data_IF_185311003447
#
_entry.id   IF_185311003447
#
_cell.length_a   1.000
_cell.length_b   1.000
_cell.length_c   1.000
_cell.angle_alpha   90.00
_cell.angle_beta   90.00
_cell.angle_gamma   90.00
#
_symmetry.space_group_name_H-M   'P 1'
#
loop_
_entity.id
_entity.type
_entity.pdbx_description
1 polymer ?
#
# COMPACT_ATOMS: atom_id res chain seq x y z
N UNK A 1 -16.53 15.94 8.53
CA UNK A 1 -15.42 15.24 8.85
C UNK A 1 -14.76 14.50 8.07
N UNK A 2 -15.24 14.40 6.86
CA UNK A 2 -14.49 13.89 5.92
C UNK A 2 -12.69 14.53 5.85
N UNK A 3 -12.67 16.17 5.36
CA UNK A 3 -11.46 16.40 5.70
C UNK A 3 -10.45 16.07 6.68
N UNK A 4 -11.17 15.75 7.78
CA UNK A 4 -10.24 14.60 8.70
C UNK A 4 -10.15 13.56 8.61
N UNK A 5 -11.17 12.30 7.51
CA UNK A 5 -10.53 11.48 7.89
C UNK A 5 -9.49 11.60 6.40
N UNK A 6 -9.48 12.32 5.15
CA UNK A 6 -8.84 12.69 4.34
C UNK A 6 -7.04 12.70 4.88
N UNK A 7 -7.11 13.30 5.43
CA UNK A 7 -6.03 14.11 6.34
C UNK A 7 -5.51 12.92 7.29
N UNK A 8 -5.88 12.14 7.87
CA UNK A 8 -5.64 10.74 8.72
C UNK A 8 -5.57 9.65 7.34
N UNK A 9 -5.94 9.73 7.05
CA UNK A 9 -6.14 8.27 5.62
C UNK A 9 -4.38 8.91 5.21
N UNK A 10 -4.24 10.09 4.84
CA UNK A 10 -3.11 10.57 3.43
C UNK A 10 -1.88 10.81 5.06
N UNK A 11 -2.07 11.16 6.16
CA UNK A 11 -0.98 11.02 7.25
C UNK A 11 -0.39 9.64 7.76
N UNK A 12 -1.30 8.57 7.45
CA UNK A 12 -1.12 7.14 7.94
C UNK A 12 0.50 6.73 6.85
N UNK A 13 0.56 7.09 5.69
CA UNK A 13 1.43 6.76 5.19
C UNK A 13 2.74 7.03 5.79
N UNK A 14 3.26 8.39 6.63
CA UNK A 14 4.11 9.22 7.19
C UNK A 14 4.28 8.45 8.28
N UNK A 15 2.89 8.05 8.94
CA UNK A 15 2.84 7.07 10.26
C UNK A 15 3.57 5.86 9.88
N UNK A 16 3.30 5.06 9.13
CA UNK A 16 3.91 3.47 8.59
C UNK A 16 5.64 3.55 8.54
N UNK A 17 5.94 5.10 7.70
CA UNK A 17 7.45 5.05 7.71
C UNK A 17 8.33 5.42 8.71
N UNK A 18 7.41 5.89 9.50
CA UNK A 18 8.13 6.53 10.89
C UNK A 18 8.00 5.25 12.05
N UNK A 19 6.95 4.79 11.94
CA UNK A 19 7.02 3.38 12.55
C UNK A 19 7.66 2.09 12.64
N UNK A 20 7.77 2.03 11.41
CA UNK A 20 8.63 1.54 10.65
C UNK A 20 10.49 1.57 10.76
N UNK A 21 10.74 2.84 11.08
CA UNK A 21 12.12 3.39 11.79
C UNK A 21 12.45 2.96 12.66
N UNK A 22 11.33 3.28 13.79
CA UNK A 22 11.53 2.47 15.35
C UNK A 22 11.29 1.52 15.52
N UNK A 23 10.79 0.32 14.58
CA UNK A 23 10.75 -0.80 14.54
C UNK A 23 11.69 -1.55 14.19
N UNK A 24 12.70 -0.65 13.19
CA UNK A 24 14.13 -1.20 13.24
C UNK A 24 15.00 -0.98 13.94
N UNK A 25 15.22 -0.22 15.11
CA UNK A 25 15.56 0.72 16.11
C UNK A 25 15.19 -0.94 17.43
N UNK A 26 13.79 -1.87 17.17
CA UNK A 26 13.54 -2.10 18.23
C UNK A 26 13.14 -1.92 19.31
N UNK A 27 12.30 -0.65 18.94
CA UNK A 27 10.89 0.14 19.90
C UNK A 27 9.37 -0.22 19.54
N UNK A 28 9.01 -1.08 19.94
CA UNK A 28 8.10 -1.96 19.55
C UNK A 28 6.80 -1.22 20.26
N UNK A 29 6.74 -0.93 21.47
CA UNK A 29 5.51 0.02 22.10
C UNK A 29 5.06 0.79 21.76
N UNK A 30 6.35 2.03 20.94
CA UNK A 30 5.34 3.68 20.76
C UNK A 30 5.19 3.13 19.52
N UNK A 31 5.19 2.60 18.73
CA UNK A 31 4.33 2.46 17.22
C UNK A 31 2.62 2.11 17.58
N UNK A 32 2.62 0.68 18.34
CA UNK A 32 1.43 0.13 18.61
C UNK A 32 0.56 1.39 19.03
N UNK A 33 0.58 2.37 20.40
CA UNK A 33 0.32 3.58 21.13
C UNK A 33 0.09 4.55 19.71
N UNK A 34 0.28 4.61 18.31
CA UNK A 34 0.20 5.67 17.58
C UNK A 34 -0.65 5.22 16.76
N UNK A 35 -0.47 3.61 16.39
CA UNK A 35 -1.60 2.65 15.88
C UNK A 35 -2.78 3.07 16.48
N UNK A 36 -2.62 2.91 18.00
CA UNK A 36 -4.62 2.79 18.86
C UNK A 36 -4.81 4.49 18.72
N UNK A 37 -4.02 5.32 18.67
CA UNK A 37 -4.49 6.53 18.82
C UNK A 37 -5.05 7.28 17.00
N UNK A 38 -4.35 6.61 16.03
CA UNK A 38 -4.85 6.31 14.85
C UNK A 38 -6.03 5.84 14.32
N UNK A 39 -6.14 5.08 15.10
CA UNK A 39 -7.28 4.11 14.99
C UNK A 39 -9.00 4.78 15.67
N UNK A 40 -8.32 5.42 16.71
CA UNK A 40 -9.62 5.33 18.01
C UNK A 40 -10.14 7.73 16.73
N UNK A 41 -9.07 8.20 16.06
CA UNK A 41 -9.62 8.97 15.48
C UNK A 41 -10.53 9.03 14.01
N UNK A 42 -9.88 7.42 13.12
CA UNK A 42 -10.54 7.23 12.41
C UNK A 42 -11.79 6.32 13.11
N UNK A 43 -12.04 6.25 14.08
CA UNK A 43 -13.30 5.69 14.86
C UNK A 43 -14.69 6.90 14.77
N UNK A 44 -13.39 8.25 15.71
CA UNK A 44 -14.53 9.02 15.60
C UNK A 44 -14.98 9.97 14.40
N UNK A 45 -14.31 9.78 13.28
CA UNK A 45 -14.89 10.08 11.88
C UNK A 45 -15.64 9.40 11.59
N UNK A 46 -15.92 8.29 11.41
CA UNK A 46 -17.00 7.33 11.13
C UNK A 46 -18.16 7.33 12.36
N UNK A 47 -18.08 7.45 13.40
CA UNK A 47 -19.96 7.99 14.57
C UNK A 47 -19.94 9.15 14.00
N UNK A 48 -19.50 10.52 13.73
CA UNK A 48 -19.72 11.59 13.29
C UNK A 48 -19.96 12.19 12.24
N UNK A 49 -19.79 11.24 10.88
CA UNK A 49 -19.86 11.23 9.51
C UNK A 49 -21.49 11.66 9.72
N UNK A 50 -21.89 12.48 8.70
CA UNK A 50 -23.81 12.69 8.72
C UNK A 50 -23.77 11.94 8.12
N UNK A 51 -25.04 11.83 7.71
CA UNK A 51 -25.79 10.97 7.28
C UNK A 51 -26.34 11.46 5.57
N UNK A 52 -26.20 12.67 5.18
CA UNK A 52 -26.42 13.21 3.61
C UNK A 52 -25.57 12.22 2.65
N UNK A 53 -26.08 11.77 1.72
CA UNK A 53 -25.69 11.28 0.42
C UNK A 53 -24.38 11.77 0.06
N UNK A 54 -23.72 13.23 -0.15
CA UNK A 54 -22.84 13.33 -0.43
C UNK A 54 -21.71 12.84 0.61
N UNK A 55 -22.07 13.13 1.84
CA UNK A 55 -21.31 12.72 2.95
C UNK A 55 -20.69 11.81 3.04
N UNK A 56 -21.86 10.37 3.12
CA UNK A 56 -21.35 9.08 2.50
C UNK A 56 -20.35 8.65 1.46
N UNK A 57 -21.13 9.09 0.51
CA UNK A 57 -19.97 9.30 -0.78
C UNK A 57 -18.69 9.47 -0.83
N UNK A 58 -18.68 10.76 -0.26
CA UNK A 58 -17.18 11.25 -0.08
C UNK A 58 -16.48 10.23 1.09
N UNK A 59 -17.03 9.82 2.27
CA UNK A 59 -16.34 8.90 3.16
C UNK A 59 -15.75 7.49 2.43
N UNK A 60 -17.01 7.43 1.82
CA UNK A 60 -16.72 5.59 0.79
C UNK A 60 -15.49 6.30 -0.19
N UNK A 61 -15.84 6.72 -0.50
CA UNK A 61 -14.80 7.41 -1.62
C UNK A 61 -13.24 7.20 -0.85
N UNK A 62 -13.00 8.16 0.21
CA UNK A 62 -11.83 8.16 0.96
C UNK A 62 -11.34 7.12 1.17
N UNK A 63 -12.07 5.63 1.66
CA UNK A 63 -12.02 4.85 2.54
C UNK A 63 -11.31 4.01 1.14
N UNK A 64 -12.33 3.92 0.40
CA UNK A 64 -11.98 2.83 -1.17
C UNK A 64 -10.35 3.33 -1.82
N UNK A 65 -9.99 4.26 -1.97
CA UNK A 65 -9.04 5.39 -2.56
C UNK A 65 -7.75 4.79 -1.60
N UNK A 66 -7.93 5.04 -0.13
CA UNK A 66 -7.09 4.62 0.73
C UNK A 66 -6.78 3.20 0.42
N UNK A 67 -7.95 2.24 0.72
CA UNK A 67 -8.03 1.00 0.84
C UNK A 67 -6.91 0.53 -0.68
N UNK A 68 -6.87 1.15 -1.72
CA UNK A 68 -6.85 0.88 -3.09
C UNK A 68 -4.68 1.01 -3.03
N UNK A 69 -4.25 2.11 -2.09
CA UNK A 69 -3.53 3.26 -1.90
C UNK A 69 -2.62 2.36 -1.14
N UNK A 70 -2.67 1.59 0.11
CA UNK A 70 -1.89 0.85 0.98
C UNK A 70 -2.11 -0.88 0.48
N UNK A 71 -2.75 -1.15 -0.42
CA UNK A 71 -2.83 -2.34 -0.65
C UNK A 71 -1.59 -2.17 -1.80
N UNK A 72 -1.67 -1.20 -2.67
CA UNK A 72 -0.38 -1.25 -3.88
C UNK A 72 0.71 -0.93 -3.05
N UNK A 73 0.83 0.22 -1.82
CA UNK A 73 2.20 -0.04 -0.88
C UNK A 73 2.13 -1.42 0.24
N UNK A 74 1.63 -2.34 0.25
CA UNK A 74 1.80 -3.50 1.01
C UNK A 74 2.66 -4.14 0.05
N UNK A 75 1.98 -4.72 -1.29
CA UNK A 75 2.26 -5.40 -2.17
C UNK A 75 3.84 -5.10 -2.89
N UNK A 76 3.95 -3.64 -3.12
CA UNK A 76 4.94 -3.23 -3.51
C UNK A 76 6.39 -3.50 -2.27
N UNK A 77 5.75 -3.92 -0.60
CA UNK A 77 7.11 -3.42 0.49
C UNK A 77 6.82 -5.09 0.84
N UNK A 78 6.22 -5.88 0.28
CA UNK A 78 6.26 -7.12 0.15
C UNK A 78 6.70 -8.05 -0.60
N UNK A 79 6.73 -7.58 -1.83
CA UNK A 79 7.28 -8.18 -2.79
C UNK A 79 8.79 -7.21 -3.38
N UNK A 80 10.09 -7.36 -2.27
CA UNK A 80 10.84 -6.66 -2.18
C UNK A 80 12.05 -7.18 -2.70
N UNK A 81 11.73 -8.28 -3.79
CA UNK A 81 12.63 -9.08 -4.56
C UNK A 81 13.74 -8.24 -5.74
N UNK A 82 13.20 -6.70 -6.43
CA UNK A 82 13.53 -5.93 -7.19
C UNK A 82 14.63 -5.16 -6.17
N UNK A 83 14.72 -4.84 -4.78
CA UNK A 83 15.23 -4.18 -4.09
C UNK A 83 16.64 -4.91 -3.47
N UNK A 84 16.76 -6.00 -3.31
CA UNK A 84 17.12 -7.44 -3.14
C UNK A 84 18.30 -7.60 -4.15
N UNK A 85 18.03 -7.78 -5.36
CA UNK A 85 18.53 -7.98 -6.62
C UNK A 85 19.38 -6.08 -7.09
N UNK A 86 18.85 -5.19 -6.65
CA UNK A 86 19.61 -3.78 -6.27
C UNK A 86 20.93 -3.90 -5.51
N UNK A 87 20.42 -4.26 -4.21
CA UNK A 87 21.94 -4.44 -3.27
C UNK A 87 22.60 -5.53 -3.26
N UNK A 88 22.18 -6.62 -4.27
CA UNK A 88 23.33 -7.54 -4.47
C UNK A 88 24.12 -6.84 -5.83
N UNK A 89 23.41 -6.59 -6.69
CA UNK A 89 24.66 -5.80 -7.93
C UNK A 89 25.28 -4.95 -7.57
N UNK A 90 24.92 -3.94 -6.49
CA UNK A 90 25.82 -2.59 -5.93
C UNK A 90 27.00 -3.65 -4.87
N UNK A 91 26.94 -4.51 -4.18
CA UNK A 91 27.40 -5.43 -3.52
C UNK A 91 29.05 -6.09 -4.12
N UNK A 92 28.11 -6.93 -5.01
CA UNK A 92 28.97 -7.50 -5.65
C UNK A 92 29.65 -7.06 -7.12
N UNK A 93 29.20 -5.50 -7.32
CA UNK A 93 30.61 -4.92 -8.10
C UNK A 93 31.40 -4.10 -7.60
N UNK A 94 31.30 -3.96 -5.73
CA UNK A 94 32.33 -3.06 -4.97
C UNK A 94 33.47 -3.48 -4.82
N UNK A 95 34.57 -2.90 -5.59
CA UNK A 95 36.11 -3.21 -5.60
C UNK A 95 37.01 -3.05 -4.33
N UNK A 96 35.99 -2.89 -2.86
CA UNK A 96 36.43 -2.85 -2.07
C UNK A 96 36.52 -1.54 -1.40
N UNK A 97 37.02 -0.54 -2.54
CA UNK A 97 37.14 1.10 -2.27
C UNK A 97 35.16 1.62 -2.50
N UNK A 98 35.03 1.76 -1.44
CA UNK A 98 33.65 2.06 -1.54
C UNK A 98 33.39 3.50 -0.43
N UNK A 99 33.06 4.63 -1.36
CA UNK A 99 33.16 5.85 -1.50
C UNK A 99 31.76 6.52 -0.84
N UNK A 100 32.19 7.60 0.01
CA UNK A 100 30.93 7.41 1.23
C UNK A 100 29.63 7.92 1.01
N UNK A 101 29.61 8.11 -0.18
CA UNK A 101 28.54 8.48 -0.87
C UNK A 101 27.53 7.06 -1.07
N UNK A 102 28.24 5.68 -1.98
CA UNK A 102 28.03 4.50 -2.20
C UNK A 102 27.76 3.99 -1.19
N UNK A 103 28.68 3.78 0.38
CA UNK A 103 28.08 3.81 1.10
C UNK A 103 27.02 3.76 1.91
N UNK A 104 26.70 5.37 2.02
CA UNK A 104 25.14 5.72 2.53
C UNK A 104 23.93 5.06 1.20
N UNK A 105 24.37 5.05 0.11
CA UNK A 105 23.34 4.31 -0.66
C UNK A 105 22.85 2.51 -0.72
N UNK A 106 23.96 1.92 -0.47
CA UNK A 106 24.54 0.41 0.50
C UNK A 106 23.12 0.29 1.48
N UNK A 107 23.91 1.34 2.82
CA UNK A 107 23.30 1.32 4.10
C UNK A 107 21.96 1.62 3.90
N UNK A 108 21.17 2.88 3.44
CA UNK A 108 19.68 2.74 3.46
C UNK A 108 19.04 2.18 2.31
N UNK A 109 19.55 0.76 1.49
CA UNK A 109 19.02 0.14 0.76
C UNK A 109 18.63 -1.16 1.89
N UNK A 110 20.02 -1.57 2.82
CA UNK A 110 19.70 -2.45 3.58
C UNK A 110 18.83 -2.52 4.48
N UNK A 111 18.51 -1.14 4.93
CA UNK A 111 18.09 -0.92 5.89
C UNK A 111 15.90 -0.62 5.55
N UNK A 112 15.73 0.01 4.21
CA UNK A 112 14.44 -0.63 3.47
C UNK A 112 14.52 -1.49 3.75
N UNK A 113 15.53 -2.50 2.95
CA UNK A 113 15.34 -3.93 2.68
C UNK A 113 14.40 -4.73 4.06
N UNK A 114 15.21 -4.42 5.19
CA UNK A 114 14.86 -4.93 6.72
C UNK A 114 13.50 -4.32 7.39
N UNK A 115 13.07 -3.36 6.77
CA UNK A 115 11.72 -2.63 7.12
C UNK A 115 10.61 -2.84 6.76
N UNK A 116 11.00 -3.25 4.86
CA UNK A 116 9.96 -3.44 4.07
C UNK A 116 8.84 -4.39 4.27
N UNK A 117 9.15 -5.52 5.24
CA UNK A 117 8.25 -6.65 5.64
C UNK A 117 7.57 -5.83 6.67
N UNK A 118 7.73 -4.93 7.41
CA UNK A 118 7.08 -4.40 8.39
C UNK A 118 6.14 -3.41 7.47
N UNK A 119 7.01 -2.49 6.60
CA UNK A 119 5.66 -1.85 6.17
C UNK A 119 4.74 -2.53 5.41
N UNK A 120 5.24 -3.27 4.97
CA UNK A 120 4.34 -4.30 3.73
C UNK A 120 3.08 -5.06 4.54
N UNK A 121 3.45 -5.56 6.18
CA UNK A 121 2.20 -5.77 6.33
C UNK A 121 1.29 -4.82 7.22
N UNK A 122 1.59 -3.83 7.81
CA UNK A 122 0.69 -3.20 8.43
C UNK A 122 0.22 -2.12 7.32
N UNK A 123 0.82 -1.89 5.99
CA UNK A 123 -0.10 -1.48 4.53
C UNK A 123 -1.10 -2.34 4.59
N UNK A 124 -0.91 -3.55 4.54
CA UNK A 124 -2.03 -4.60 4.12
C UNK A 124 -3.03 -4.72 5.30
N UNK A 125 -2.84 -4.42 6.71
CA UNK A 125 -3.52 -4.09 7.64
C UNK A 125 -4.54 -3.12 7.62
N UNK A 126 -3.97 -2.07 7.21
CA UNK A 126 -4.72 -0.79 6.68
C UNK A 126 -5.60 -0.71 5.73
N UNK A 127 -5.06 -1.85 4.69
CA UNK A 127 -6.37 -1.71 3.49
C UNK A 127 -7.30 -2.37 3.65
N UNK A 128 -7.19 -3.58 4.34
CA UNK A 128 -8.74 -4.15 5.01
C UNK A 128 -8.69 -3.32 5.89
N UNK A 129 -8.50 -2.84 6.95
CA UNK A 129 -9.59 -2.20 7.93
C UNK A 129 -10.12 -0.81 6.67
N UNK A 130 -9.68 -0.32 6.26
CA UNK A 130 -10.57 0.84 5.30
C UNK A 130 -11.79 -0.11 4.91
N UNK A 131 -11.54 -1.11 3.86
CA UNK A 131 -12.14 -1.53 3.16
C UNK A 131 -13.38 -2.12 3.84
N UNK A 132 -12.92 -2.62 5.01
CA UNK A 132 -14.12 -3.05 6.26
C UNK A 132 -15.39 -2.05 6.83
N UNK A 133 -14.59 -1.09 6.72
CA UNK A 133 -15.61 0.07 7.90
C UNK A 133 -15.84 1.33 6.69
N UNK A 134 -15.81 1.04 5.17
CA UNK A 134 -16.27 1.43 4.03
C UNK A 134 -17.75 0.29 3.61
N UNK A 135 -17.32 -0.97 3.79
CA UNK A 135 -18.66 -1.74 3.25
C UNK A 135 -19.54 -1.67 5.13
N UNK A 136 -19.59 -1.06 5.78
CA UNK A 136 -20.22 -0.90 7.28
C UNK A 136 -20.85 -0.04 6.79
N UNK A 137 -20.78 1.02 5.98
CA UNK A 137 -21.65 2.37 5.90
C UNK A 137 -22.13 3.00 4.62
N UNK A 138 -21.98 1.77 3.67
CA UNK A 138 -22.03 2.13 2.32
C UNK A 138 -23.91 1.74 2.11
N UNK A 139 -24.55 2.35 1.65
CA UNK A 139 -25.75 2.19 1.01
C UNK A 139 -25.83 1.09 -0.39
N UNK A 140 -26.63 0.98 -0.37
CA UNK A 140 -26.58 -0.26 -1.87
C UNK A 140 -26.68 0.91 -3.48
N UNK A 141 -27.02 2.00 -3.28
CA UNK A 141 -26.57 3.40 -4.77
C UNK A 141 -25.26 3.53 -3.93
N UNK A 142 -24.51 4.00 -3.07
CA UNK A 142 -22.96 4.30 -3.39
C UNK A 142 -22.42 2.47 -3.77
N UNK A 143 -22.56 1.69 -2.73
CA UNK A 143 -21.97 0.80 -3.44
C UNK A 143 -22.20 0.26 -4.74
N UNK A 144 -22.96 0.26 -5.51
CA UNK A 144 -23.17 0.29 -7.29
C UNK A 144 -22.11 1.35 -7.69
N UNK A 145 -22.06 2.63 -7.44
CA UNK A 145 -21.17 3.31 -7.60
C UNK A 145 -19.23 3.13 -7.51
N UNK A 146 -19.16 2.40 -6.27
CA UNK A 146 -18.02 1.90 -6.05
C UNK A 146 -17.35 1.09 -6.72
N UNK A 147 -18.91 0.12 -7.02
CA UNK A 147 -18.15 -0.93 -7.98
C UNK A 147 -17.69 -0.93 -9.35
N UNK A 148 -18.74 0.19 -9.58
CA UNK A 148 -18.19 0.80 -11.32
C UNK A 148 -16.80 1.45 -11.45
N UNK A 149 -15.91 1.97 -10.44
CA UNK A 149 -15.09 2.85 -10.13
C UNK A 149 -14.16 1.36 -9.61
N UNK A 150 -14.33 0.63 -9.42
CA UNK A 150 -13.69 -0.71 -9.36
C UNK A 150 -12.94 -1.78 -10.28
N UNK A 151 -14.45 -1.91 -11.24
CA UNK A 151 -14.13 -2.25 -12.39
C UNK A 151 -13.41 -1.68 -13.14
N UNK A 152 -13.25 -0.46 -13.07
CA UNK A 152 -12.62 0.41 -14.07
C UNK A 152 -11.05 0.68 -13.71
N UNK A 153 -11.00 0.60 -12.16
CA UNK A 153 -9.47 0.31 -11.73
C UNK A 153 -8.74 -1.10 -11.70
N UNK A 154 -9.96 -2.34 -11.80
CA UNK A 154 -9.20 -3.41 -11.93
C UNK A 154 -8.95 -3.56 -13.67
N UNK A 155 -10.06 -2.97 -15.09
CA UNK A 155 -8.97 -2.90 -16.47
C UNK A 155 -8.10 -2.08 -16.27
N UNK A 156 -7.96 -1.36 -15.57
CA UNK A 156 -6.40 -0.45 -15.68
C UNK A 156 -5.45 -0.83 -15.21
N UNK A 157 -5.85 -1.76 -14.16
CA UNK A 157 -4.55 -2.77 -13.70
C UNK A 157 -4.39 -4.23 -14.36
N UNK A 158 -5.21 -4.17 -15.63
CA UNK A 158 -4.31 -5.25 -16.66
C UNK A 158 -3.40 -4.67 -17.76
N UNK A 159 -3.97 -3.61 -17.81
CA UNK A 159 -3.07 -2.82 -18.64
C UNK A 159 -1.15 -3.03 -18.05
N UNK A 160 -1.77 -2.36 -16.53
CA UNK A 160 -0.67 -1.82 -16.37
C UNK A 160 0.37 -3.48 -16.21
N UNK A 161 -0.54 -4.12 -15.79
CA UNK A 161 0.23 -5.77 -15.99
C UNK A 161 1.69 -5.95 -17.44
N UNK A 162 0.87 -6.16 -18.21
CA UNK A 162 1.78 -5.50 -19.32
C UNK A 162 2.72 -5.00 -19.50
N UNK A 163 2.51 -3.48 -19.03
CA UNK A 163 3.82 -2.40 -19.32
C UNK A 163 4.56 -3.35 -18.16
N UNK A 164 4.64 -3.83 -17.05
CA UNK A 164 5.19 -3.72 -15.87
C UNK A 164 6.15 -5.67 -16.67
N UNK A 165 5.04 -6.22 -17.35
CA UNK A 165 5.60 -7.62 -17.59
C UNK A 165 6.89 -6.96 -18.82
N UNK A 166 6.37 -6.02 -19.60
CA UNK A 166 7.80 -5.47 -20.68
C UNK A 166 9.38 -5.27 -19.79
N UNK A 167 8.55 -4.51 -18.77
CA UNK A 167 9.63 -4.19 -18.21
C UNK A 167 10.31 -5.28 -17.42
N UNK A 168 10.17 -6.13 -17.26
CA UNK A 168 10.48 -7.16 -16.23
C UNK A 168 11.60 -7.96 -17.95
N UNK A 169 11.01 -7.86 -18.92
CA UNK A 169 11.90 -8.65 -19.82
C UNK A 169 12.79 -7.82 -20.35
N UNK A 170 13.37 -6.30 -20.30
CA UNK A 170 14.20 -5.63 -20.52
C UNK A 170 14.77 -5.65 -19.46
N UNK A 171 14.58 -6.03 -18.00
CA UNK A 171 15.66 -6.12 -17.13
C UNK A 171 16.49 -7.64 -17.01
N UNK A 172 15.67 -9.00 -17.45
CA UNK A 172 16.28 -10.02 -17.86
C UNK A 172 17.31 -9.48 -19.22
N UNK A 173 17.17 -9.06 -19.98
CA UNK A 173 18.16 -8.91 -21.59
C UNK A 173 19.08 -8.25 -21.13
N UNK A 174 18.99 -6.87 -20.09
CA UNK A 174 19.74 -5.91 -19.43
C UNK A 174 20.85 -6.74 -18.57
N UNK A 175 20.04 -7.51 -17.53
CA UNK A 175 20.85 -7.96 -16.33
C UNK A 175 21.29 -9.37 -16.19
N UNK A 176 20.70 -10.34 -17.07
CA UNK A 176 20.38 -11.60 -17.60
C UNK A 176 19.97 -12.34 -16.19
N UNK A 177 19.35 -11.87 -15.36
CA UNK A 177 18.08 -11.92 -14.19
C UNK A 177 16.81 -10.94 -14.28
N UNK A 178 16.01 -12.11 -13.87
CA UNK A 178 14.36 -11.64 -13.99
C UNK A 178 14.21 -10.70 -12.42
N UNK A 179 13.26 -9.36 -12.76
CA UNK A 179 13.42 -9.09 -11.33
C UNK A 179 11.84 -9.55 -10.84
N UNK A 180 10.87 -9.42 -11.60
CA UNK A 180 9.77 -9.93 -10.97
C UNK A 180 9.01 -8.84 -10.87
N UNK A 181 9.36 -7.87 -11.50
CA UNK A 181 8.18 -6.48 -10.67
C UNK A 181 7.06 -6.51 -11.25
N UNK A 182 6.62 -6.99 -11.88
CA UNK A 182 5.02 -7.41 -12.58
C UNK A 182 4.33 -8.23 -11.35
N UNK A 183 5.06 -8.82 -10.69
CA UNK A 183 4.01 -9.58 -9.54
C UNK A 183 2.84 -8.83 -8.27
N UNK A 184 4.19 -7.18 -8.29
CA UNK A 184 2.82 -6.53 -7.59
C UNK A 184 1.87 -6.04 -8.04
N UNK A 185 1.43 -5.54 -9.70
CA UNK A 185 0.32 -5.15 -10.01
C UNK A 185 -0.26 -6.31 -10.49
N UNK A 186 0.08 -7.83 -10.61
CA UNK A 186 -0.34 -9.07 -10.27
C UNK A 186 -1.50 -8.91 -8.92
N UNK A 187 -0.63 -8.97 -7.88
CA UNK A 187 -1.33 -8.78 -6.33
C UNK A 187 -2.39 -7.64 -6.64
N UNK A 188 -2.04 -6.77 -6.87
CA UNK A 188 -2.78 -5.48 -6.96
C UNK A 188 -4.04 -5.53 -7.41
N UNK A 189 -3.98 -6.54 -8.26
CA UNK A 189 -5.60 -7.22 -9.61
C UNK A 189 -6.07 -7.98 -8.46
N UNK A 190 -5.15 -8.81 -7.72
CA UNK A 190 -5.75 -10.03 -7.03
C UNK A 190 -6.93 -9.20 -6.01
N UNK A 191 -6.19 -8.03 -5.65
CA UNK A 191 -6.65 -7.32 -4.30
C UNK A 191 -8.32 -6.41 -4.88
N UNK A 192 -8.27 -6.16 -6.11
CA UNK A 192 -9.27 -5.24 -6.84
C UNK A 192 -10.25 -6.21 -7.03
N UNK A 193 -9.78 -7.81 -7.53
CA UNK A 193 -10.65 -8.77 -7.97
C UNK A 193 -11.71 -9.11 -6.39
N UNK A 194 -10.66 -8.98 -4.82
CA UNK A 194 -11.80 -9.28 -3.82
C UNK A 194 -12.86 -8.50 -3.31
N UNK A 195 -12.10 -7.34 -3.59
CA UNK A 195 -13.22 -5.92 -3.42
C UNK A 195 -14.30 -6.06 -4.35
N UNK A 196 -14.10 -6.37 -5.57
CA UNK A 196 -15.29 -6.41 -6.65
C UNK A 196 -16.07 -7.40 -6.22
N UNK A 197 -16.03 -8.61 -5.40
CA UNK A 197 -16.48 -9.83 -4.84
C UNK A 197 -17.19 -9.53 -3.68
N UNK A 198 -16.41 -8.66 -2.71
CA UNK A 198 -17.17 -8.08 -1.87
C UNK A 198 -18.60 -7.00 -1.90
N UNK A 199 -17.89 -6.00 -2.51
CA UNK A 199 -19.44 -4.96 -3.29
C UNK A 199 -20.37 -5.82 -3.85
N UNK A 200 -20.06 -6.96 -5.00
CA UNK A 200 -21.03 -7.62 -5.48
C UNK A 200 -22.36 -8.51 -4.42
N UNK A 201 -21.71 -8.50 -2.85
CA UNK A 201 -22.38 -9.21 -2.23
C UNK A 201 -23.16 -8.38 -1.50
N UNK A 202 -22.83 -6.96 -1.36
CA UNK A 202 -23.57 -5.54 -0.69
C UNK A 202 -24.45 -4.88 -1.58
N UNK A 203 -24.62 -5.63 -3.32
CA UNK A 203 -25.91 -5.31 -3.53
C UNK A 203 -27.05 -6.06 -3.90
#
# INVERSE_FOLDING_TARGET
MEFLLLIVVAGLYYIIYLTAVMYSEKIVVLPIIIYAIVFVVIGITYIFIGDSYDQLTNFNVILYMGSLFYAWMAFRNLWNRPLLLKYKNITDSSSGIVNKSEYNSVESLRINIEIAKYKGIISLIVAIVLTVLMTLKSTPQITAETRDLSISFFILSLFIIIIFAVWDLIIRVRKGTFAFVVIRPILFSCWLFILNMILSRLL
#
